data_IF_349071614187
#
_entry.id   IF_349071614187
#
_cell.length_a   1.000
_cell.length_b   1.000
_cell.length_c   1.000
_cell.angle_alpha   90.00
_cell.angle_beta   90.00
_cell.angle_gamma   90.00
#
_symmetry.space_group_name_H-M   'P 1'
#
loop_
_entity.id
_entity.type
_entity.pdbx_description
1 polymer ?
2 polymer ?
3 water ?
#
# COMPACT_ATOMS: atom_id res chain seq x y z
N UNK A 1 13.38 -16.01 -16.33
CA UNK A 1 12.36 -15.78 -17.40
C UNK A 1 11.10 -16.59 -17.10
N UNK A 2 11.05 -17.18 -15.90
CA UNK A 2 9.92 -17.98 -15.47
C UNK A 2 8.59 -17.25 -15.60
N UNK A 3 8.55 -15.99 -15.16
CA UNK A 3 7.33 -15.19 -15.23
C UNK A 3 7.08 -14.55 -16.59
N UNK A 4 7.72 -15.08 -17.63
CA UNK A 4 7.55 -14.57 -18.99
C UNK A 4 7.16 -15.70 -19.95
N UNK A 5 6.92 -16.88 -19.39
CA UNK A 5 6.52 -18.04 -20.18
C UNK A 5 5.02 -18.00 -20.42
N UNK A 6 4.62 -18.33 -21.65
CA UNK A 6 3.22 -18.37 -22.02
C UNK A 6 2.53 -17.02 -21.95
N UNK A 7 3.30 -15.94 -21.87
CA UNK A 7 2.67 -14.64 -21.80
C UNK A 7 2.18 -14.28 -23.21
N UNK A 8 0.92 -13.86 -23.33
CA UNK A 8 0.39 -13.50 -24.65
C UNK A 8 -0.05 -12.04 -24.74
N UNK A 9 -0.02 -11.34 -23.60
CA UNK A 9 -0.32 -9.92 -23.55
C UNK A 9 0.41 -9.37 -22.32
N UNK A 10 1.21 -8.33 -22.53
CA UNK A 10 1.98 -7.70 -21.44
C UNK A 10 1.97 -6.18 -21.64
N UNK A 11 0.97 -5.51 -21.06
CA UNK A 11 0.84 -4.06 -21.22
C UNK A 11 1.78 -3.29 -20.30
N UNK A 12 2.65 -2.48 -20.90
CA UNK A 12 3.63 -1.70 -20.17
C UNK A 12 3.70 -0.25 -20.64
N UNK A 13 4.10 0.62 -19.71
CA UNK A 13 4.24 2.02 -20.03
C UNK A 13 5.43 2.22 -20.95
N UNK A 14 5.29 3.16 -21.88
CA UNK A 14 6.36 3.52 -22.79
C UNK A 14 5.99 4.84 -23.50
N UNK A 15 6.81 5.88 -23.33
CA UNK A 15 6.59 7.18 -23.97
C UNK A 15 5.19 7.72 -23.79
N UNK A 16 4.80 7.94 -22.54
CA UNK A 16 3.46 8.42 -22.26
C UNK A 16 2.43 7.59 -23.00
N UNK A 17 2.58 6.27 -22.99
CA UNK A 17 1.63 5.41 -23.67
C UNK A 17 1.69 4.01 -23.09
N UNK A 18 0.74 3.17 -23.47
CA UNK A 18 0.73 1.79 -23.02
C UNK A 18 0.95 0.96 -24.27
N UNK A 19 1.81 -0.04 -24.16
CA UNK A 19 2.14 -0.87 -25.31
C UNK A 19 2.22 -2.34 -24.92
N UNK A 20 1.85 -3.22 -25.85
CA UNK A 20 1.93 -4.64 -25.61
C UNK A 20 3.35 -5.09 -25.88
N UNK A 21 4.03 -5.59 -24.85
CA UNK A 21 5.41 -6.05 -24.98
C UNK A 21 5.53 -7.55 -24.94
N UNK A 22 4.43 -8.24 -25.17
CA UNK A 22 4.39 -9.70 -25.18
C UNK A 22 5.26 -10.30 -26.29
N UNK A 23 5.44 -9.54 -27.37
CA UNK A 23 6.19 -10.05 -28.49
C UNK A 23 5.23 -10.47 -29.60
N UNK A 24 3.94 -10.25 -29.37
CA UNK A 24 2.94 -10.60 -30.38
C UNK A 24 2.35 -9.38 -31.07
N UNK A 25 2.76 -8.20 -30.61
CA UNK A 25 2.33 -6.96 -31.24
C UNK A 25 0.87 -6.54 -31.29
N UNK A 26 0.15 -6.76 -30.21
CA UNK A 26 -1.24 -6.37 -30.14
C UNK A 26 -1.34 -4.84 -30.23
N UNK A 27 -2.44 -4.36 -30.80
CA UNK A 27 -2.67 -2.93 -30.92
C UNK A 27 -3.36 -2.45 -29.63
N UNK A 28 -2.86 -1.34 -29.10
CA UNK A 28 -3.41 -0.78 -27.88
C UNK A 28 -3.77 0.68 -28.13
N UNK A 29 -5.03 1.01 -27.84
CA UNK A 29 -5.49 2.38 -28.03
C UNK A 29 -5.95 2.93 -26.69
N UNK A 30 -5.14 3.81 -26.12
CA UNK A 30 -5.44 4.46 -24.85
C UNK A 30 -6.05 5.82 -25.18
N UNK A 31 -7.29 6.05 -24.73
CA UNK A 31 -7.96 7.32 -24.99
C UNK A 31 -7.57 8.37 -23.96
N UNK A 32 -7.77 9.63 -24.32
CA UNK A 32 -7.41 10.79 -23.49
C UNK A 32 -7.93 10.84 -22.06
N UNK A 33 -8.94 10.03 -21.72
CA UNK A 33 -9.45 10.06 -20.36
C UNK A 33 -8.70 9.14 -19.40
N UNK A 34 -7.68 8.45 -19.89
CA UNK A 34 -6.90 7.54 -19.04
C UNK A 34 -5.63 8.20 -18.51
N UNK A 35 -5.47 8.31 -17.19
CA UNK A 35 -4.25 8.92 -16.69
C UNK A 35 -3.18 7.83 -16.59
N UNK A 36 -1.98 8.12 -17.10
CA UNK A 36 -0.84 7.21 -17.07
C UNK A 36 0.40 7.87 -16.49
N UNK A 37 1.20 7.13 -15.76
CA UNK A 37 2.47 7.68 -15.26
C UNK A 37 3.59 6.64 -15.52
N UNK A 38 4.84 7.08 -15.40
CA UNK A 38 5.97 6.22 -15.65
C UNK A 38 6.23 5.17 -14.57
N UNK A 39 5.32 5.05 -13.61
CA UNK A 39 5.45 4.02 -12.61
C UNK A 39 4.52 2.88 -13.07
N UNK A 40 4.13 2.91 -14.35
CA UNK A 40 3.25 1.88 -14.92
C UNK A 40 1.84 1.82 -14.33
N UNK A 41 1.39 2.89 -13.68
CA UNK A 41 0.06 2.91 -13.12
C UNK A 41 -0.88 3.63 -14.09
N UNK A 42 -2.11 3.15 -14.22
CA UNK A 42 -3.07 3.85 -15.06
C UNK A 42 -4.42 3.92 -14.33
N UNK A 43 -5.12 5.02 -14.55
CA UNK A 43 -6.38 5.29 -13.86
C UNK A 43 -7.58 5.33 -14.78
N UNK A 44 -8.61 4.58 -14.43
CA UNK A 44 -9.85 4.57 -15.21
C UNK A 44 -10.84 5.35 -14.38
N UNK A 45 -11.45 6.38 -14.98
CA UNK A 45 -12.44 7.22 -14.29
C UNK A 45 -13.82 6.99 -14.91
N UNK A 46 -14.79 7.80 -14.52
CA UNK A 46 -16.14 7.68 -15.06
C UNK A 46 -16.32 8.44 -16.37
N UNK A 47 -15.30 9.15 -16.84
CA UNK A 47 -15.47 9.86 -18.10
C UNK A 47 -15.62 8.88 -19.25
N UNK A 48 -16.41 9.29 -20.24
CA UNK A 48 -16.68 8.45 -21.40
C UNK A 48 -15.42 8.10 -22.18
N UNK A 49 -14.44 9.00 -22.17
CA UNK A 49 -13.20 8.76 -22.89
C UNK A 49 -12.10 8.15 -22.00
N UNK A 50 -12.48 7.69 -20.81
CA UNK A 50 -11.53 7.06 -19.91
C UNK A 50 -11.58 5.56 -20.21
N UNK A 51 -10.89 5.16 -21.27
CA UNK A 51 -10.92 3.76 -21.68
C UNK A 51 -9.70 3.37 -22.51
N UNK A 52 -9.48 2.07 -22.55
CA UNK A 52 -8.39 1.51 -23.31
C UNK A 52 -8.95 0.38 -24.14
N UNK A 53 -8.56 0.33 -25.41
CA UNK A 53 -9.00 -0.72 -26.32
C UNK A 53 -7.80 -1.54 -26.77
N UNK A 54 -7.86 -2.85 -26.56
CA UNK A 54 -6.78 -3.73 -26.99
C UNK A 54 -7.33 -4.70 -28.03
N UNK A 55 -6.71 -4.73 -29.19
CA UNK A 55 -7.11 -5.65 -30.25
C UNK A 55 -6.02 -6.72 -30.27
N UNK A 56 -6.40 -7.94 -29.92
CA UNK A 56 -5.45 -9.05 -29.83
C UNK A 56 -5.02 -9.64 -31.17
N UNK A 57 -3.80 -10.16 -31.19
CA UNK A 57 -3.23 -10.81 -32.36
C UNK A 57 -4.03 -12.10 -32.54
N UNK A 58 -4.83 -12.18 -33.58
CA UNK A 58 -5.65 -13.37 -33.83
C UNK A 58 -4.90 -14.67 -34.13
N UNK A 59 -3.61 -14.58 -34.45
CA UNK A 59 -2.83 -15.78 -34.75
C UNK A 59 -2.43 -16.54 -33.51
N UNK A 60 -2.63 -15.95 -32.34
CA UNK A 60 -2.26 -16.62 -31.11
C UNK A 60 -3.16 -17.84 -30.91
N UNK A 61 -2.57 -18.94 -30.44
CA UNK A 61 -3.33 -20.17 -30.24
C UNK A 61 -3.64 -20.43 -28.77
N UNK A 62 -4.89 -20.82 -28.52
CA UNK A 62 -5.37 -21.12 -27.18
C UNK A 62 -5.67 -22.62 -27.03
N UNK A 63 -5.80 -23.09 -25.79
CA UNK A 63 -6.09 -24.49 -25.59
C UNK A 63 -7.47 -24.78 -26.16
N UNK A 64 -7.53 -25.80 -27.03
CA UNK A 64 -8.78 -26.18 -27.68
C UNK A 64 -9.64 -27.17 -26.87
N UNK A 65 -9.01 -27.90 -25.97
CA UNK A 65 -9.72 -28.86 -25.13
C UNK A 65 -10.46 -28.14 -24.01
N UNK A 66 -9.75 -27.31 -23.25
CA UNK A 66 -10.37 -26.56 -22.18
C UNK A 66 -9.79 -25.16 -22.10
N UNK A 67 -10.45 -24.31 -21.31
CA UNK A 67 -10.00 -22.94 -21.12
C UNK A 67 -8.78 -22.99 -20.21
N UNK A 68 -7.59 -22.82 -20.78
CA UNK A 68 -6.36 -22.88 -20.01
C UNK A 68 -5.56 -21.56 -20.02
N UNK A 69 -5.99 -20.60 -19.22
CA UNK A 69 -5.27 -19.34 -19.22
C UNK A 69 -5.32 -18.56 -17.91
N UNK A 70 -4.53 -17.51 -17.84
CA UNK A 70 -4.43 -16.73 -16.63
C UNK A 70 -4.32 -15.23 -16.88
N UNK A 71 -4.82 -14.46 -15.93
CA UNK A 71 -4.75 -13.01 -15.99
C UNK A 71 -4.17 -12.50 -14.67
N UNK A 72 -3.27 -11.54 -14.74
CA UNK A 72 -2.69 -10.97 -13.54
C UNK A 72 -2.52 -9.46 -13.69
N UNK A 73 -2.59 -8.76 -12.56
CA UNK A 73 -2.47 -7.30 -12.52
C UNK A 73 -2.51 -6.82 -11.08
N UNK A 74 -2.10 -5.57 -10.88
CA UNK A 74 -2.14 -4.99 -9.55
C UNK A 74 -3.28 -4.01 -9.63
N UNK A 75 -3.96 -3.81 -8.51
CA UNK A 75 -5.09 -2.89 -8.53
C UNK A 75 -5.17 -2.08 -7.23
N UNK A 76 -5.82 -0.93 -7.30
CA UNK A 76 -5.99 -0.14 -6.10
C UNK A 76 -7.39 0.43 -6.18
N UNK A 77 -8.27 -0.06 -5.30
CA UNK A 77 -9.68 0.32 -5.28
C UNK A 77 -9.98 1.32 -4.15
N UNK A 78 -10.53 2.49 -4.49
CA UNK A 78 -10.82 3.45 -3.42
C UNK A 78 -11.84 3.03 -2.36
N UNK A 79 -11.70 3.64 -1.20
CA UNK A 79 -12.59 3.40 -0.10
C UNK A 79 -13.99 3.86 -0.50
N UNK A 80 -14.99 3.24 0.11
CA UNK A 80 -16.38 3.61 -0.11
C UNK A 80 -16.61 5.01 0.47
N UNK A 81 -17.67 5.68 0.01
CA UNK A 81 -18.03 6.98 0.56
C UNK A 81 -18.96 6.68 1.75
N UNK A 82 -18.67 7.25 2.91
CA UNK A 82 -19.50 7.03 4.10
C UNK A 82 -20.98 7.31 3.88
N UNK A 83 -21.28 8.32 3.07
CA UNK A 83 -22.67 8.66 2.80
C UNK A 83 -23.16 8.03 1.49
N UNK A 84 -22.54 6.93 1.07
CA UNK A 84 -22.95 6.27 -0.15
C UNK A 84 -22.74 4.78 -0.03
N UNK A 85 -22.80 4.30 1.19
CA UNK A 85 -22.59 2.89 1.48
C UNK A 85 -23.49 1.94 0.67
N UNK A 86 -24.78 2.25 0.57
CA UNK A 86 -25.70 1.39 -0.15
C UNK A 86 -25.32 1.14 -1.60
N UNK A 87 -25.07 2.21 -2.36
CA UNK A 87 -24.71 2.04 -3.75
C UNK A 87 -23.41 1.25 -3.86
N UNK A 88 -22.48 1.51 -2.95
CA UNK A 88 -21.19 0.82 -2.94
C UNK A 88 -21.45 -0.68 -2.87
N UNK A 89 -22.21 -1.08 -1.85
CA UNK A 89 -22.54 -2.48 -1.63
C UNK A 89 -23.34 -3.17 -2.72
N UNK A 90 -24.21 -2.43 -3.41
CA UNK A 90 -25.07 -3.02 -4.42
C UNK A 90 -24.76 -2.82 -5.87
N UNK A 91 -24.16 -1.69 -6.23
CA UNK A 91 -23.90 -1.44 -7.64
C UNK A 91 -22.64 -2.08 -8.18
N UNK A 92 -22.84 -3.05 -9.07
CA UNK A 92 -21.73 -3.75 -9.68
C UNK A 92 -21.35 -3.05 -10.96
N UNK A 93 -20.05 -2.94 -11.20
CA UNK A 93 -19.58 -2.31 -12.43
C UNK A 93 -18.43 -3.10 -13.05
N UNK A 94 -18.47 -3.22 -14.37
CA UNK A 94 -17.43 -3.91 -15.11
C UNK A 94 -16.23 -2.98 -15.24
N UNK A 95 -15.04 -3.53 -15.17
CA UNK A 95 -13.87 -2.68 -15.32
C UNK A 95 -13.08 -3.10 -16.54
N UNK A 96 -13.07 -4.41 -16.81
CA UNK A 96 -12.40 -4.98 -17.97
C UNK A 96 -13.34 -6.01 -18.61
N UNK A 97 -13.56 -5.87 -19.91
CA UNK A 97 -14.48 -6.75 -20.63
C UNK A 97 -13.90 -7.28 -21.95
N UNK A 98 -13.88 -8.61 -22.12
CA UNK A 98 -13.37 -9.20 -23.37
C UNK A 98 -14.41 -10.20 -23.92
N UNK A 99 -15.35 -9.68 -24.69
CA UNK A 99 -16.42 -10.50 -25.24
C UNK A 99 -16.42 -10.61 -26.77
N UNK A 100 -16.76 -11.79 -27.26
CA UNK A 100 -16.84 -12.00 -28.70
C UNK A 100 -18.01 -12.96 -28.92
N UNK A 101 -18.95 -12.53 -29.75
CA UNK A 101 -20.14 -13.31 -30.05
C UNK A 101 -20.83 -13.79 -28.78
N UNK A 102 -20.84 -12.92 -27.78
CA UNK A 102 -21.48 -13.17 -26.50
C UNK A 102 -20.80 -14.21 -25.63
N UNK A 103 -19.53 -14.45 -25.91
CA UNK A 103 -18.75 -15.39 -25.15
C UNK A 103 -17.46 -14.67 -24.77
N UNK A 104 -16.89 -15.00 -23.62
CA UNK A 104 -15.68 -14.34 -23.20
C UNK A 104 -15.55 -14.26 -21.69
N UNK A 105 -14.79 -13.27 -21.23
CA UNK A 105 -14.58 -13.10 -19.82
C UNK A 105 -14.66 -11.63 -19.45
N UNK A 106 -14.82 -11.37 -18.17
CA UNK A 106 -14.86 -10.00 -17.70
C UNK A 106 -14.48 -9.93 -16.24
N UNK A 107 -13.96 -8.77 -15.87
CA UNK A 107 -13.57 -8.52 -14.50
C UNK A 107 -14.47 -7.36 -14.08
N UNK A 108 -15.15 -7.55 -12.96
CA UNK A 108 -16.04 -6.51 -12.49
C UNK A 108 -15.85 -6.31 -10.99
N UNK A 109 -16.48 -5.25 -10.49
CA UNK A 109 -16.38 -4.91 -9.09
C UNK A 109 -17.73 -4.53 -8.48
N UNK A 110 -18.01 -5.05 -7.30
CA UNK A 110 -19.22 -4.66 -6.59
C UNK A 110 -18.77 -4.32 -5.16
N UNK A 111 -18.67 -3.03 -4.87
CA UNK A 111 -18.24 -2.63 -3.53
C UNK A 111 -16.86 -3.16 -3.18
N UNK A 112 -16.80 -4.03 -2.19
CA UNK A 112 -15.54 -4.62 -1.70
C UNK A 112 -15.27 -6.03 -2.24
N UNK A 113 -15.86 -6.34 -3.38
CA UNK A 113 -15.69 -7.64 -4.01
C UNK A 113 -15.17 -7.45 -5.44
N UNK A 114 -14.19 -8.27 -5.84
CA UNK A 114 -13.63 -8.25 -7.19
C UNK A 114 -14.13 -9.55 -7.80
N UNK A 115 -14.73 -9.46 -8.98
CA UNK A 115 -15.36 -10.62 -9.63
C UNK A 115 -14.85 -11.00 -11.03
N UNK A 116 -14.60 -12.30 -11.23
CA UNK A 116 -14.16 -12.86 -12.50
C UNK A 116 -15.30 -13.70 -13.03
N UNK A 117 -15.71 -13.43 -14.26
CA UNK A 117 -16.83 -14.12 -14.90
C UNK A 117 -16.50 -14.67 -16.28
N UNK A 118 -16.94 -15.90 -16.51
CA UNK A 118 -16.74 -16.61 -17.78
C UNK A 118 -18.09 -16.96 -18.39
N UNK A 119 -18.22 -16.72 -19.69
CA UNK A 119 -19.45 -17.04 -20.40
C UNK A 119 -19.05 -17.88 -21.61
N UNK A 120 -19.51 -19.13 -21.68
CA UNK A 120 -19.13 -19.97 -22.81
C UNK A 120 -20.04 -19.78 -24.03
N UNK A 121 -19.80 -20.53 -25.09
CA UNK A 121 -20.59 -20.38 -26.31
C UNK A 121 -22.05 -20.79 -26.19
N UNK A 122 -22.38 -21.58 -25.17
CA UNK A 122 -23.76 -21.99 -24.95
C UNK A 122 -24.48 -20.95 -24.10
N UNK A 123 -23.74 -19.96 -23.62
CA UNK A 123 -24.35 -18.93 -22.82
C UNK A 123 -24.29 -19.23 -21.34
N UNK A 124 -23.70 -20.37 -20.99
CA UNK A 124 -23.59 -20.73 -19.59
C UNK A 124 -22.54 -19.82 -18.91
N UNK A 125 -22.78 -19.50 -17.66
CA UNK A 125 -21.91 -18.61 -16.91
C UNK A 125 -21.44 -19.13 -15.58
N UNK A 126 -20.28 -18.64 -15.17
CA UNK A 126 -19.69 -19.02 -13.88
C UNK A 126 -18.83 -17.86 -13.42
N UNK A 127 -18.78 -17.67 -12.11
CA UNK A 127 -17.95 -16.61 -11.57
C UNK A 127 -17.23 -17.08 -10.32
N UNK A 128 -16.19 -16.35 -9.97
CA UNK A 128 -15.42 -16.59 -8.76
C UNK A 128 -15.00 -15.19 -8.32
N UNK A 129 -15.05 -14.92 -7.02
CA UNK A 129 -14.70 -13.59 -6.53
C UNK A 129 -13.86 -13.54 -5.25
N UNK A 130 -13.34 -12.35 -4.96
CA UNK A 130 -12.56 -12.12 -3.74
C UNK A 130 -13.16 -10.90 -3.06
N UNK A 131 -13.52 -11.06 -1.81
CA UNK A 131 -14.13 -9.95 -1.07
C UNK A 131 -13.28 -9.65 0.16
N UNK A 132 -12.96 -8.39 0.39
CA UNK A 132 -12.17 -8.06 1.57
C UNK A 132 -13.08 -7.37 2.58
N UNK A 133 -12.77 -7.57 3.85
CA UNK A 133 -13.54 -7.03 4.93
C UNK A 133 -13.56 -5.50 4.98
N UNK A 134 -14.73 -4.92 5.28
CA UNK A 134 -14.84 -3.47 5.40
C UNK A 134 -15.24 -3.02 6.83
N UNK A 135 -14.81 -3.77 7.83
CA UNK A 135 -15.11 -3.43 9.21
C UNK A 135 -13.89 -3.55 10.12
N UNK A 136 -12.73 -3.79 9.53
CA UNK A 136 -11.49 -3.89 10.30
C UNK A 136 -10.99 -2.51 10.69
N UNK A 137 -10.25 -2.43 11.79
CA UNK A 137 -9.69 -1.16 12.23
C UNK A 137 -8.80 -0.63 11.09
N UNK A 138 -7.91 -1.49 10.62
CA UNK A 138 -6.99 -1.14 9.53
C UNK A 138 -7.00 -2.24 8.47
N UNK A 139 -7.43 -1.90 7.27
CA UNK A 139 -7.47 -2.90 6.20
C UNK A 139 -6.16 -2.99 5.41
N UNK A 140 -5.81 -4.19 4.98
CA UNK A 140 -4.62 -4.40 4.16
C UNK A 140 -4.95 -4.18 2.67
N UNK A 141 -6.24 -4.05 2.34
CA UNK A 141 -6.66 -3.90 0.94
C UNK A 141 -7.36 -2.61 0.50
N UNK A 142 -8.12 -1.98 1.37
CA UNK A 142 -8.84 -0.78 0.98
C UNK A 142 -7.93 0.37 0.55
N UNK A 143 -8.11 0.78 -0.71
CA UNK A 143 -7.34 1.87 -1.31
C UNK A 143 -5.81 1.62 -1.32
N UNK A 144 -5.41 0.37 -1.12
CA UNK A 144 -3.98 0.03 -1.13
C UNK A 144 -3.68 -0.90 -2.30
N UNK A 145 -2.52 -0.73 -2.91
CA UNK A 145 -2.16 -1.60 -4.04
C UNK A 145 -2.06 -3.07 -3.64
N UNK A 146 -2.72 -3.95 -4.38
CA UNK A 146 -2.57 -5.38 -4.12
C UNK A 146 -2.55 -6.15 -5.44
N UNK A 147 -1.99 -7.35 -5.38
CA UNK A 147 -1.76 -8.21 -6.54
C UNK A 147 -2.81 -9.28 -6.78
N UNK A 148 -3.37 -9.30 -7.99
CA UNK A 148 -4.40 -10.25 -8.32
C UNK A 148 -3.93 -11.15 -9.45
N UNK A 149 -4.32 -12.42 -9.36
CA UNK A 149 -4.01 -13.39 -10.41
C UNK A 149 -5.20 -14.34 -10.47
N UNK A 150 -5.76 -14.49 -11.66
CA UNK A 150 -6.88 -15.40 -11.88
C UNK A 150 -6.38 -16.48 -12.84
N UNK A 151 -6.58 -17.75 -12.50
CA UNK A 151 -6.15 -18.84 -13.36
C UNK A 151 -7.36 -19.70 -13.65
N UNK A 152 -7.37 -20.30 -14.83
CA UNK A 152 -8.47 -21.16 -15.26
C UNK A 152 -7.89 -22.42 -15.92
N UNK A 153 -8.43 -23.58 -15.57
CA UNK A 153 -8.02 -24.82 -16.23
C UNK A 153 -9.31 -25.58 -16.51
N UNK A 154 -9.19 -26.86 -16.83
CA UNK A 154 -10.36 -27.66 -17.12
C UNK A 154 -11.37 -27.69 -15.98
N UNK A 155 -10.89 -27.86 -14.76
CA UNK A 155 -11.76 -27.99 -13.60
C UNK A 155 -12.22 -26.80 -12.77
N UNK A 156 -11.44 -25.72 -12.74
CA UNK A 156 -11.86 -24.57 -11.95
C UNK A 156 -11.15 -23.25 -12.16
N UNK A 157 -11.80 -22.20 -11.68
CA UNK A 157 -11.28 -20.85 -11.77
C UNK A 157 -10.84 -20.44 -10.36
N UNK A 158 -9.61 -19.96 -10.25
CA UNK A 158 -9.04 -19.56 -8.97
C UNK A 158 -8.64 -18.09 -8.95
N UNK A 159 -8.72 -17.49 -7.77
CA UNK A 159 -8.29 -16.12 -7.57
C UNK A 159 -7.24 -16.14 -6.46
N UNK A 160 -6.07 -15.62 -6.79
CA UNK A 160 -4.96 -15.53 -5.87
C UNK A 160 -4.79 -14.04 -5.54
N UNK A 161 -4.59 -13.74 -4.26
CA UNK A 161 -4.37 -12.36 -3.88
C UNK A 161 -3.02 -12.32 -3.22
N UNK A 162 -2.15 -11.46 -3.75
CA UNK A 162 -0.80 -11.32 -3.24
C UNK A 162 -0.07 -12.66 -3.15
N UNK A 163 -0.24 -13.47 -4.19
CA UNK A 163 0.42 -14.76 -4.25
C UNK A 163 -0.27 -15.91 -3.53
N UNK A 164 -1.35 -15.65 -2.82
CA UNK A 164 -2.02 -16.71 -2.09
C UNK A 164 -3.45 -17.01 -2.57
N UNK A 165 -3.78 -18.30 -2.62
CA UNK A 165 -5.10 -18.73 -3.08
C UNK A 165 -6.19 -18.26 -2.13
N UNK A 166 -7.17 -17.56 -2.67
CA UNK A 166 -8.28 -17.02 -1.88
C UNK A 166 -9.64 -17.59 -2.25
N UNK A 167 -9.84 -17.86 -3.53
CA UNK A 167 -11.14 -18.38 -3.99
C UNK A 167 -10.97 -19.37 -5.11
N UNK A 168 -11.99 -20.20 -5.27
CA UNK A 168 -12.01 -21.22 -6.30
C UNK A 168 -13.45 -21.56 -6.65
N UNK A 169 -13.71 -21.78 -7.93
CA UNK A 169 -15.04 -22.15 -8.41
C UNK A 169 -14.90 -23.26 -9.44
N UNK A 170 -15.72 -24.30 -9.30
CA UNK A 170 -15.69 -25.40 -10.25
C UNK A 170 -16.32 -24.94 -11.56
N UNK A 171 -15.62 -25.20 -12.67
CA UNK A 171 -16.13 -24.82 -13.98
C UNK A 171 -16.17 -25.99 -14.96
N UNK A 172 -16.12 -27.22 -14.45
CA UNK A 172 -16.15 -28.41 -15.29
C UNK A 172 -17.33 -28.36 -16.27
N UNK A 173 -18.37 -27.63 -15.90
CA UNK A 173 -19.59 -27.47 -16.70
C UNK A 173 -19.43 -26.56 -17.91
N UNK A 174 -18.48 -25.64 -17.83
CA UNK A 174 -18.28 -24.71 -18.91
C UNK A 174 -17.58 -25.32 -20.12
N UNK A 175 -18.13 -25.02 -21.29
CA UNK A 175 -17.54 -25.52 -22.52
C UNK A 175 -16.73 -24.38 -23.17
N UNK A 176 -16.58 -24.37 -24.49
CA UNK A 176 -15.78 -23.33 -25.13
C UNK A 176 -16.09 -21.88 -24.76
N UNK A 177 -15.02 -21.14 -24.47
CA UNK A 177 -15.12 -19.72 -24.15
C UNK A 177 -14.28 -18.96 -25.18
N UNK A 178 -14.86 -17.99 -25.87
CA UNK A 178 -14.10 -17.22 -26.87
C UNK A 178 -13.30 -16.13 -26.13
N UNK A 179 -11.98 -16.28 -26.11
CA UNK A 179 -11.13 -15.33 -25.37
C UNK A 179 -10.23 -14.36 -26.16
N UNK A 180 -10.35 -14.34 -27.48
CA UNK A 180 -9.51 -13.44 -28.24
C UNK A 180 -10.18 -12.17 -28.78
N UNK A 181 -11.36 -11.83 -28.25
CA UNK A 181 -12.02 -10.62 -28.71
C UNK A 181 -11.30 -9.37 -28.22
N UNK A 182 -11.82 -8.19 -28.54
CA UNK A 182 -11.19 -6.94 -28.10
C UNK A 182 -11.28 -6.85 -26.59
N UNK A 183 -10.27 -6.28 -25.96
CA UNK A 183 -10.34 -6.12 -24.52
C UNK A 183 -10.63 -4.64 -24.28
N UNK A 184 -11.71 -4.36 -23.54
CA UNK A 184 -12.06 -2.98 -23.26
C UNK A 184 -11.86 -2.69 -21.76
N UNK A 185 -10.95 -1.77 -21.46
CA UNK A 185 -10.71 -1.36 -20.08
C UNK A 185 -11.57 -0.10 -19.92
N UNK A 186 -12.59 -0.17 -19.07
CA UNK A 186 -13.49 0.96 -18.88
C UNK A 186 -14.52 0.66 -17.81
N UNK A 187 -14.79 1.63 -16.94
CA UNK A 187 -15.78 1.45 -15.88
C UNK A 187 -17.16 1.45 -16.51
N UNK A 188 -17.89 0.35 -16.37
CA UNK A 188 -19.21 0.27 -16.98
C UNK A 188 -20.27 -0.26 -16.01
N UNK A 189 -21.21 0.61 -15.67
CA UNK A 189 -22.27 0.23 -14.76
C UNK A 189 -22.83 1.49 -14.12
N UNK A 190 -23.69 1.33 -13.12
CA UNK A 190 -24.26 2.49 -12.45
C UNK A 190 -23.27 2.94 -11.39
N UNK A 191 -22.26 3.68 -11.82
CA UNK A 191 -21.22 4.14 -10.93
C UNK A 191 -21.35 5.61 -10.57
N UNK A 192 -20.76 5.99 -9.46
CA UNK A 192 -20.78 7.38 -9.06
C UNK A 192 -19.83 8.11 -10.01
N UNK A 193 -20.03 9.42 -10.12
CA UNK A 193 -19.24 10.28 -10.96
C UNK A 193 -17.80 10.37 -10.46
N UNK A 194 -17.61 10.17 -9.16
CA UNK A 194 -16.29 10.21 -8.55
C UNK A 194 -15.58 8.87 -8.52
N UNK A 195 -16.21 7.81 -9.03
CA UNK A 195 -15.60 6.50 -9.03
C UNK A 195 -14.38 6.41 -9.93
N UNK A 196 -13.36 5.69 -9.46
CA UNK A 196 -12.17 5.50 -10.27
C UNK A 196 -11.46 4.24 -9.79
N UNK A 197 -10.55 3.75 -10.60
CA UNK A 197 -9.77 2.56 -10.29
C UNK A 197 -8.36 2.76 -10.84
N UNK A 198 -7.34 2.33 -10.10
CA UNK A 198 -5.95 2.36 -10.59
C UNK A 198 -5.51 0.91 -10.87
N UNK A 199 -4.78 0.69 -11.96
CA UNK A 199 -4.30 -0.64 -12.29
C UNK A 199 -2.87 -0.52 -12.73
N UNK A 200 -2.17 -1.66 -12.70
CA UNK A 200 -0.76 -1.72 -13.08
C UNK A 200 -0.36 -3.12 -13.54
N UNK A 201 0.56 -3.20 -14.49
CA UNK A 201 1.08 -4.49 -14.99
C UNK A 201 0.07 -5.52 -15.47
N UNK A 202 -0.90 -5.13 -16.28
CA UNK A 202 -1.88 -6.10 -16.76
C UNK A 202 -1.23 -7.08 -17.74
N UNK A 203 -1.43 -8.37 -17.48
CA UNK A 203 -0.84 -9.43 -18.30
C UNK A 203 -1.77 -10.64 -18.48
N UNK A 204 -1.63 -11.30 -19.61
CA UNK A 204 -2.44 -12.49 -19.88
C UNK A 204 -1.50 -13.61 -20.30
N UNK A 205 -1.81 -14.84 -19.87
CA UNK A 205 -0.99 -16.00 -20.20
C UNK A 205 -1.90 -17.07 -20.78
N UNK A 206 -1.40 -17.83 -21.75
CA UNK A 206 -2.23 -18.91 -22.28
C UNK A 206 -1.87 -20.23 -21.58
N UNK A 207 -2.00 -20.20 -20.27
CA UNK A 207 -1.73 -21.38 -19.47
C UNK A 207 -2.20 -21.07 -18.05
N UNK A 208 -2.45 -22.12 -17.28
CA UNK A 208 -2.87 -21.98 -15.89
C UNK A 208 -1.57 -21.84 -15.10
N UNK A 209 -1.36 -20.67 -14.48
CA UNK A 209 -0.15 -20.44 -13.70
C UNK A 209 -0.18 -21.22 -12.38
N UNK A 210 0.97 -21.75 -11.98
CA UNK A 210 1.09 -22.49 -10.73
C UNK A 210 1.20 -21.51 -9.56
N UNK A 211 0.87 -21.97 -8.37
CA UNK A 211 0.94 -21.13 -7.18
C UNK A 211 2.36 -20.62 -7.00
N UNK A 212 3.33 -21.50 -7.24
CA UNK A 212 4.74 -21.17 -7.13
C UNK A 212 5.12 -20.07 -8.12
N UNK A 213 4.63 -20.21 -9.34
CA UNK A 213 4.91 -19.21 -10.37
C UNK A 213 4.29 -17.86 -10.00
N UNK A 214 3.08 -17.90 -9.44
CA UNK A 214 2.37 -16.70 -9.04
C UNK A 214 3.05 -15.96 -7.88
N UNK A 215 3.48 -16.71 -6.87
CA UNK A 215 4.14 -16.11 -5.72
C UNK A 215 5.44 -15.44 -6.15
N UNK A 216 6.12 -16.07 -7.09
CA UNK A 216 7.38 -15.55 -7.62
C UNK A 216 7.18 -14.21 -8.33
N UNK A 217 6.14 -14.14 -9.16
CA UNK A 217 5.83 -12.91 -9.90
C UNK A 217 5.41 -11.80 -8.90
N UNK A 218 4.76 -12.18 -7.82
CA UNK A 218 4.36 -11.20 -6.82
C UNK A 218 5.60 -10.51 -6.26
N UNK A 219 6.58 -11.32 -5.86
CA UNK A 219 7.82 -10.79 -5.31
C UNK A 219 8.60 -9.97 -6.33
N UNK A 220 8.69 -10.45 -7.56
CA UNK A 220 9.42 -9.73 -8.60
C UNK A 220 8.77 -8.39 -8.90
N UNK A 221 7.45 -8.36 -9.01
CA UNK A 221 6.78 -7.11 -9.31
C UNK A 221 6.70 -6.19 -8.08
N UNK A 222 6.88 -6.72 -6.87
CA UNK A 222 6.84 -5.90 -5.63
C UNK A 222 8.19 -5.25 -5.38
N UNK A 223 9.21 -5.76 -6.06
CA UNK A 223 10.55 -5.25 -5.87
C UNK A 223 10.83 -3.85 -6.40
N UNK A 224 11.55 -3.05 -5.62
CA UNK A 224 11.95 -1.70 -6.04
C UNK A 224 13.11 -1.22 -5.15
N UNK A 225 13.90 -0.29 -5.68
CA UNK A 225 15.02 0.26 -4.94
C UNK A 225 14.51 1.24 -3.88
N UNK A 226 13.33 1.80 -4.16
CA UNK A 226 12.73 2.77 -3.26
C UNK A 226 11.72 2.22 -2.26
N UNK A 227 11.49 3.02 -1.22
CA UNK A 227 10.54 2.66 -0.20
C UNK A 227 9.14 3.05 -0.71
N UNK A 228 8.12 2.48 -0.11
CA UNK A 228 6.76 2.76 -0.51
C UNK A 228 6.01 3.41 0.65
N UNK A 229 4.92 4.13 0.35
CA UNK A 229 4.12 4.70 1.42
C UNK A 229 3.02 3.68 1.79
N UNK A 230 2.12 4.05 2.69
CA UNK A 230 1.06 3.16 3.20
C UNK A 230 0.17 2.56 2.10
N UNK A 231 -0.13 3.35 1.07
CA UNK A 231 -0.99 2.91 -0.03
C UNK A 231 -0.21 2.02 -1.01
N UNK A 232 1.11 2.07 -0.94
CA UNK A 232 1.91 1.24 -1.83
C UNK A 232 2.59 2.03 -2.93
N UNK A 233 2.42 3.35 -2.94
CA UNK A 233 3.07 4.20 -3.94
C UNK A 233 4.47 4.54 -3.42
N UNK A 234 5.35 5.04 -4.30
CA UNK A 234 6.72 5.39 -3.87
C UNK A 234 6.72 6.42 -2.75
N UNK A 235 7.60 6.23 -1.77
CA UNK A 235 7.73 7.14 -0.65
C UNK A 235 8.51 8.35 -1.16
N UNK A 236 8.10 9.55 -0.76
CA UNK A 236 8.77 10.77 -1.25
C UNK A 236 9.33 11.72 -0.19
N UNK A 237 10.33 12.49 -0.61
CA UNK A 237 10.93 13.52 0.22
C UNK A 237 10.00 14.74 0.04
N UNK A 238 10.02 15.65 1.00
CA UNK A 238 9.24 16.88 0.93
C UNK A 238 7.73 16.70 0.77
N UNK A 239 7.20 15.60 1.30
CA UNK A 239 5.78 15.32 1.20
C UNK A 239 5.23 15.06 2.60
N UNK A 240 4.06 15.64 2.90
CA UNK A 240 3.45 15.48 4.23
C UNK A 240 2.88 14.08 4.40
N UNK A 241 3.18 13.49 5.54
CA UNK A 241 2.71 12.15 5.85
C UNK A 241 2.29 12.05 7.31
N UNK A 242 1.28 11.22 7.57
CA UNK A 242 0.88 10.91 8.95
C UNK A 242 1.68 9.62 9.16
N UNK A 243 1.94 9.23 10.41
CA UNK A 243 2.70 8.01 10.63
C UNK A 243 1.88 6.87 11.23
N UNK A 244 2.14 5.66 10.73
CA UNK A 244 1.42 4.46 11.15
C UNK A 244 2.44 3.46 11.67
N UNK A 245 2.08 2.79 12.76
CA UNK A 245 2.97 1.81 13.35
C UNK A 245 2.35 0.41 13.25
N UNK A 246 3.05 -0.48 12.56
CA UNK A 246 2.59 -1.84 12.33
C UNK A 246 2.39 -2.66 13.59
N UNK A 247 3.16 -2.36 14.64
CA UNK A 247 3.04 -3.10 15.89
C UNK A 247 1.99 -2.54 16.83
N UNK A 248 1.43 -1.37 16.50
CA UNK A 248 0.41 -0.71 17.31
C UNK A 248 -0.48 0.05 16.33
N UNK A 249 -1.16 -0.71 15.49
CA UNK A 249 -2.00 -0.17 14.43
C UNK A 249 -3.03 0.88 14.83
N UNK A 250 -3.51 0.83 16.07
CA UNK A 250 -4.50 1.79 16.52
C UNK A 250 -3.89 2.96 17.28
N UNK A 251 -2.57 3.09 17.20
CA UNK A 251 -1.87 4.18 17.88
C UNK A 251 -1.34 5.25 16.93
N UNK A 252 -1.27 6.47 17.42
CA UNK A 252 -0.71 7.57 16.63
C UNK A 252 0.09 8.51 17.54
N UNK A 253 1.01 9.23 16.93
CA UNK A 253 1.90 10.17 17.62
C UNK A 253 1.33 11.59 17.73
N UNK A 254 1.42 12.14 18.94
CA UNK A 254 0.95 13.48 19.22
C UNK A 254 1.95 14.16 20.13
N UNK A 255 2.37 15.36 19.77
CA UNK A 255 3.32 16.11 20.59
C UNK A 255 2.66 16.36 21.94
N UNK A 256 3.32 15.96 23.01
CA UNK A 256 2.77 16.14 24.34
C UNK A 256 2.63 17.62 24.70
N UNK A 257 1.50 17.97 25.31
CA UNK A 257 1.23 19.34 25.72
C UNK A 257 2.30 19.84 26.69
N UNK A 258 2.90 20.99 26.39
CA UNK A 258 3.92 21.55 27.26
C UNK A 258 5.18 20.70 27.45
N UNK A 259 5.38 19.68 26.60
CA UNK A 259 6.60 18.89 26.70
C UNK A 259 7.06 18.48 25.31
N UNK A 260 8.37 18.60 25.03
CA UNK A 260 8.97 18.27 23.74
C UNK A 260 9.17 16.77 23.47
N UNK A 261 8.09 16.00 23.64
CA UNK A 261 8.15 14.56 23.42
C UNK A 261 6.88 14.14 22.70
N UNK A 262 6.91 12.94 22.15
CA UNK A 262 5.75 12.44 21.44
C UNK A 262 5.07 11.37 22.25
N UNK A 263 3.82 11.63 22.61
CA UNK A 263 3.05 10.64 23.35
C UNK A 263 2.22 9.91 22.32
N UNK A 264 1.82 8.69 22.66
CA UNK A 264 1.04 7.85 21.77
C UNK A 264 -0.40 7.82 22.21
N UNK A 265 -1.31 8.17 21.31
CA UNK A 265 -2.72 8.16 21.62
C UNK A 265 -3.43 7.08 20.80
N UNK A 266 -4.70 6.83 21.09
CA UNK A 266 -5.49 5.82 20.40
C UNK A 266 -6.30 6.40 19.25
N UNK A 267 -6.23 5.75 18.10
CA UNK A 267 -6.95 6.22 16.93
C UNK A 267 -8.45 6.23 17.16
N UNK A 268 -9.10 7.32 16.75
CA UNK A 268 -10.54 7.42 16.86
C UNK A 268 -11.08 6.60 15.68
N UNK A 269 -12.40 6.37 15.64
CA UNK A 269 -12.96 5.60 14.56
C UNK A 269 -14.31 6.10 14.05
N UNK A 270 -14.78 5.47 12.99
CA UNK A 270 -16.05 5.78 12.34
C UNK A 270 -17.14 6.00 13.39
N UNK A 271 -17.82 7.14 13.27
CA UNK A 271 -18.88 7.53 14.20
C UNK A 271 -20.23 7.03 13.72
N UNK A 272 -20.75 7.71 12.70
CA UNK A 272 -22.04 7.40 12.10
C UNK A 272 -22.42 5.95 12.37
N UNK A 273 -23.69 5.71 12.67
CA UNK A 273 -24.10 4.36 12.97
C UNK A 273 -24.48 3.52 11.77
N UNK A 274 -23.45 2.96 11.13
CA UNK A 274 -23.64 2.09 9.98
C UNK A 274 -23.01 0.76 10.39
N UNK A 275 -23.85 -0.27 10.54
CA UNK A 275 -23.37 -1.59 10.94
C UNK A 275 -22.61 -2.24 9.80
N UNK A 276 -22.72 -1.65 8.62
CA UNK A 276 -22.04 -2.19 7.44
C UNK A 276 -20.54 -1.89 7.41
N UNK A 277 -20.15 -0.73 7.93
CA UNK A 277 -18.75 -0.33 7.91
C UNK A 277 -18.13 0.11 9.24
N UNK A 278 -16.82 -0.12 9.35
CA UNK A 278 -16.00 0.28 10.49
C UNK A 278 -14.52 0.42 10.09
N UNK A 279 -13.88 1.45 10.60
CA UNK A 279 -12.47 1.71 10.33
C UNK A 279 -11.97 2.71 11.36
N UNK A 280 -10.65 2.77 11.53
CA UNK A 280 -10.01 3.72 12.43
C UNK A 280 -9.50 4.85 11.53
N UNK A 281 -9.48 6.07 12.06
CA UNK A 281 -9.02 7.21 11.30
C UNK A 281 -7.53 7.12 11.02
N UNK A 282 -7.15 7.56 9.82
CA UNK A 282 -5.77 7.55 9.34
C UNK A 282 -5.13 8.93 9.32
N UNK A 283 -5.92 9.95 9.05
CA UNK A 283 -5.38 11.29 8.97
C UNK A 283 -5.40 11.94 10.35
N UNK A 284 -4.57 11.45 11.27
CA UNK A 284 -4.50 12.01 12.62
C UNK A 284 -3.09 11.95 13.14
N UNK A 285 -2.82 12.76 14.16
CA UNK A 285 -1.50 12.83 14.76
C UNK A 285 -0.71 13.90 14.02
N UNK A 286 0.58 14.04 14.35
CA UNK A 286 1.40 15.04 13.71
C UNK A 286 1.63 14.74 12.22
N UNK A 287 1.81 15.81 11.45
CA UNK A 287 2.09 15.69 10.02
C UNK A 287 3.61 15.73 9.92
N UNK A 288 4.19 14.64 9.43
CA UNK A 288 5.62 14.54 9.29
C UNK A 288 6.07 14.88 7.86
N UNK A 289 7.36 15.10 7.69
CA UNK A 289 7.89 15.35 6.38
C UNK A 289 9.34 14.88 6.37
N UNK A 290 9.70 14.13 5.34
CA UNK A 290 11.05 13.58 5.22
C UNK A 290 11.93 14.51 4.37
N UNK A 291 13.09 14.86 4.91
CA UNK A 291 14.06 15.73 4.24
C UNK A 291 15.34 14.95 3.97
N UNK A 292 15.88 15.17 2.79
CA UNK A 292 17.10 14.53 2.38
C UNK A 292 18.24 15.14 3.19
N UNK A 293 19.16 14.31 3.67
CA UNK A 293 20.31 14.87 4.38
C UNK A 293 21.33 14.97 3.25
N UNK A 294 21.82 16.19 3.00
CA UNK A 294 22.82 16.43 1.96
C UNK A 294 22.80 17.88 1.52
N UNK A 301 11.37 17.37 -4.48
CA UNK A 301 10.56 16.17 -4.28
C UNK A 301 11.13 14.93 -4.95
N UNK A 302 11.82 14.10 -4.17
CA UNK A 302 12.38 12.87 -4.71
C UNK A 302 11.78 11.61 -4.13
N UNK A 303 12.35 10.47 -4.50
CA UNK A 303 11.82 9.17 -4.13
C UNK A 303 12.24 8.32 -2.90
N UNK A 304 12.98 8.88 -1.95
CA UNK A 304 13.45 8.10 -0.80
C UNK A 304 13.80 6.63 -1.10
N UNK A 305 15.08 6.33 -1.09
CA UNK A 305 15.56 4.97 -1.34
C UNK A 305 16.12 4.35 -0.09
N UNK A 306 16.10 3.02 -0.06
CA UNK A 306 16.66 2.28 1.07
C UNK A 306 18.08 2.74 1.32
N UNK A 307 18.43 2.87 2.60
CA UNK A 307 19.76 3.28 3.04
C UNK A 307 20.04 4.77 2.97
N UNK A 308 19.10 5.57 2.48
CA UNK A 308 19.29 7.02 2.40
C UNK A 308 19.37 7.62 3.79
N UNK A 309 20.12 8.72 3.94
CA UNK A 309 20.20 9.39 5.23
C UNK A 309 19.21 10.55 5.19
N UNK A 310 18.38 10.65 6.21
CA UNK A 310 17.34 11.65 6.20
C UNK A 310 17.20 12.34 7.53
N UNK A 311 16.27 13.29 7.56
CA UNK A 311 15.89 14.00 8.76
C UNK A 311 14.39 13.74 8.76
N UNK A 312 13.84 13.40 9.93
CA UNK A 312 12.42 13.17 10.06
C UNK A 312 11.90 14.41 10.75
N UNK A 313 11.19 15.24 10.00
CA UNK A 313 10.67 16.49 10.54
C UNK A 313 9.16 16.41 10.65
N UNK A 314 8.58 17.38 11.33
CA UNK A 314 7.14 17.44 11.46
C UNK A 314 6.75 18.90 11.68
N UNK A 315 5.47 19.18 11.49
CA UNK A 315 4.98 20.53 11.64
C UNK A 315 4.38 20.87 13.00
N UNK A 316 4.99 21.85 13.63
CA UNK A 316 4.51 22.31 14.93
C UNK A 316 4.19 23.79 14.85
N UNK A 317 2.91 24.13 14.83
CA UNK A 317 2.47 25.52 14.80
C UNK A 317 3.33 26.45 13.94
N UNK A 318 3.05 26.44 12.65
CA UNK A 318 3.74 27.29 11.70
C UNK A 318 5.26 27.14 11.56
N UNK A 319 5.82 26.07 12.09
CA UNK A 319 7.27 25.90 11.98
C UNK A 319 7.63 24.44 11.80
N UNK A 320 8.71 24.19 11.05
CA UNK A 320 9.14 22.82 10.83
C UNK A 320 10.04 22.42 11.98
N UNK A 321 9.65 21.36 12.69
CA UNK A 321 10.45 20.85 13.80
C UNK A 321 11.14 19.56 13.38
N UNK A 322 11.95 19.00 14.28
CA UNK A 322 12.71 17.80 13.95
C UNK A 322 12.68 16.75 15.06
N UNK A 323 12.92 15.50 14.68
CA UNK A 323 12.95 14.38 15.63
C UNK A 323 14.39 14.04 15.94
N UNK A 324 14.74 14.10 17.22
CA UNK A 324 16.11 13.82 17.66
C UNK A 324 16.16 12.73 18.73
N UNK A 325 17.34 12.16 18.91
CA UNK A 325 17.57 11.20 19.99
C UNK A 325 18.73 11.75 20.83
N UNK A 326 18.55 11.74 22.14
CA UNK A 326 19.63 12.18 23.03
C UNK A 326 20.78 11.21 22.74
N UNK A 327 22.00 11.73 22.65
CA UNK A 327 23.17 10.91 22.37
C UNK A 327 23.61 10.01 23.53
N UNK A 328 23.17 10.30 24.75
CA UNK A 328 23.64 9.49 25.87
C UNK A 328 22.59 8.88 26.80
N UNK A 329 21.44 8.47 26.27
CA UNK A 329 20.45 7.86 27.15
C UNK A 329 21.13 6.59 27.69
N UNK A 330 20.89 6.26 28.96
CA UNK A 330 21.55 5.09 29.51
C UNK A 330 20.72 3.80 29.62
N UNK A 331 19.41 3.93 29.42
CA UNK A 331 18.53 2.77 29.48
C UNK A 331 18.53 2.08 28.11
N UNK A 332 17.72 1.05 27.97
CA UNK A 332 17.62 0.31 26.73
C UNK A 332 16.93 1.13 25.64
N UNK A 333 15.94 1.92 26.06
CA UNK A 333 15.19 2.76 25.15
C UNK A 333 14.89 4.09 25.85
N UNK A 334 14.69 5.14 25.07
CA UNK A 334 14.39 6.46 25.62
C UNK A 334 13.40 7.25 24.78
N UNK A 335 12.83 8.29 25.36
CA UNK A 335 11.89 9.15 24.66
C UNK A 335 12.66 9.99 23.66
N UNK A 336 12.11 10.18 22.47
CA UNK A 336 12.75 11.00 21.44
C UNK A 336 12.52 12.47 21.77
N UNK A 337 13.45 13.31 21.34
CA UNK A 337 13.35 14.75 21.58
C UNK A 337 12.78 15.38 20.30
N UNK A 338 11.63 16.05 20.42
CA UNK A 338 10.97 16.71 19.29
C UNK A 338 11.09 18.20 19.49
N UNK A 339 11.94 18.84 18.67
CA UNK A 339 12.19 20.27 18.81
C UNK A 339 12.54 20.99 17.51
N UNK A 340 12.79 22.32 17.59
CA UNK A 340 13.12 23.08 16.39
C UNK A 340 14.43 22.58 15.78
N UNK A 341 14.62 22.94 14.52
CA UNK A 341 15.82 22.57 13.78
C UNK A 341 16.97 23.46 14.27
N UNK A 342 18.00 22.84 14.83
CA UNK A 342 19.14 23.58 15.32
C UNK A 342 20.26 22.61 15.64
N UNK A 343 21.49 23.12 15.70
CA UNK A 343 22.64 22.30 16.00
C UNK A 343 22.75 22.03 17.49
N UNK A 344 23.32 20.87 17.81
CA UNK A 344 23.45 20.47 19.20
C UNK A 344 24.59 19.49 19.38
N UNK A 345 25.16 19.47 20.58
CA UNK A 345 26.26 18.56 20.88
C UNK A 345 25.70 17.27 21.49
N UNK A 346 24.57 17.38 22.17
CA UNK A 346 23.97 16.24 22.85
C UNK A 346 22.82 15.49 22.17
N UNK A 347 22.56 15.77 20.90
CA UNK A 347 21.49 15.09 20.19
C UNK A 347 21.88 14.66 18.80
N UNK A 348 21.43 13.48 18.41
CA UNK A 348 21.65 12.97 17.06
C UNK A 348 20.40 13.31 16.24
N UNK A 349 20.57 13.66 14.97
CA UNK A 349 19.42 14.02 14.13
C UNK A 349 19.38 13.22 12.83
N UNK A 350 20.46 12.52 12.52
CA UNK A 350 20.54 11.75 11.29
C UNK A 350 19.92 10.37 11.42
N UNK A 351 19.03 10.06 10.48
CA UNK A 351 18.38 8.76 10.51
C UNK A 351 18.64 8.08 9.19
N UNK A 352 18.87 6.78 9.22
CA UNK A 352 19.04 6.07 7.97
C UNK A 352 17.75 5.26 7.87
N UNK A 353 17.09 5.34 6.72
CA UNK A 353 15.84 4.63 6.55
C UNK A 353 16.15 3.24 5.97
N UNK A 354 15.59 2.20 6.58
CA UNK A 354 15.88 0.84 6.17
C UNK A 354 14.67 0.00 5.79
N UNK A 355 14.97 -1.16 5.22
CA UNK A 355 13.97 -2.13 4.86
C UNK A 355 14.57 -3.50 5.22
N UNK A 356 14.25 -3.99 6.40
CA UNK A 356 14.80 -5.26 6.87
C UNK A 356 14.02 -6.48 6.43
N UNK A 357 12.75 -6.29 6.08
CA UNK A 357 11.92 -7.40 5.66
C UNK A 357 12.39 -7.86 4.29
N UNK A 358 12.41 -9.17 4.06
CA UNK A 358 12.82 -9.69 2.76
C UNK A 358 11.59 -9.98 1.89
N UNK A 359 10.42 -10.04 2.52
CA UNK A 359 9.17 -10.25 1.81
C UNK A 359 8.55 -8.88 1.48
N UNK A 360 7.71 -8.82 0.44
CA UNK A 360 7.06 -7.55 0.05
C UNK A 360 6.41 -6.91 1.28
N UNK A 361 6.60 -5.61 1.47
CA UNK A 361 6.02 -4.93 2.62
C UNK A 361 5.94 -3.45 2.29
N UNK A 362 5.13 -2.70 3.02
CA UNK A 362 5.07 -1.26 2.81
C UNK A 362 5.66 -0.62 4.07
N UNK A 363 6.19 -1.45 4.97
CA UNK A 363 6.78 -0.91 6.20
C UNK A 363 8.27 -0.65 6.03
N UNK A 364 8.79 0.34 6.73
CA UNK A 364 10.21 0.62 6.72
C UNK A 364 10.65 0.84 8.18
N UNK A 365 11.95 0.92 8.40
CA UNK A 365 12.48 1.15 9.75
C UNK A 365 13.39 2.38 9.73
N UNK A 366 13.49 3.02 10.90
CA UNK A 366 14.26 4.25 11.07
C UNK A 366 15.43 4.06 12.06
N UNK A 367 16.64 4.02 11.52
CA UNK A 367 17.86 3.80 12.31
C UNK A 367 18.64 5.08 12.58
N UNK A 368 18.76 5.46 13.85
CA UNK A 368 19.52 6.65 14.18
C UNK A 368 21.00 6.35 14.06
N UNK A 369 21.72 7.28 13.46
CA UNK A 369 23.15 7.14 13.24
C UNK A 369 23.91 8.26 13.93
N UNK A 370 25.08 7.91 14.45
CA UNK A 370 25.96 8.87 15.13
C UNK A 370 26.39 9.80 14.00
N UNK A 371 26.97 9.18 12.99
CA UNK A 371 27.46 9.87 11.81
C UNK A 371 27.15 8.96 10.62
N UNK A 372 26.92 9.56 9.46
CA UNK A 372 26.64 8.77 8.26
C UNK A 372 27.79 7.80 8.04
N UNK A 373 29.01 8.30 8.22
CA UNK A 373 30.22 7.51 8.05
C UNK A 373 30.33 6.38 9.06
N UNK A 374 30.44 6.72 10.35
CA UNK A 374 30.56 5.71 11.38
C UNK A 374 29.52 4.60 11.23
N UNK A 375 29.94 3.37 11.46
CA UNK A 375 29.06 2.21 11.34
C UNK A 375 28.33 1.96 12.65
N UNK A 376 28.48 2.88 13.59
CA UNK A 376 27.84 2.78 14.90
C UNK A 376 26.31 2.87 14.82
N UNK A 377 25.64 2.01 15.57
CA UNK A 377 24.17 2.00 15.60
C UNK A 377 23.63 2.40 16.96
N UNK A 378 22.93 3.53 16.99
CA UNK A 378 22.38 4.04 18.23
C UNK A 378 21.10 3.31 18.66
N UNK A 379 20.22 3.06 17.70
CA UNK A 379 18.98 2.39 18.02
C UNK A 379 17.94 2.65 16.95
N UNK A 380 16.78 2.00 17.08
CA UNK A 380 15.70 2.15 16.12
C UNK A 380 14.51 2.85 16.75
N UNK A 381 13.77 3.59 15.94
CA UNK A 381 12.60 4.30 16.42
C UNK A 381 11.43 3.34 16.58
N UNK A 382 10.73 3.45 17.70
CA UNK A 382 9.60 2.58 17.98
C UNK A 382 8.67 3.20 19.00
N UNK A 383 7.92 2.38 19.71
CA UNK A 383 6.98 2.85 20.75
C UNK A 383 7.27 2.06 22.03
N UNK A 384 7.38 2.74 23.17
CA UNK A 384 7.68 2.07 24.42
C UNK A 384 6.84 2.57 25.58
N UNK A 385 6.51 1.67 26.50
CA UNK A 385 5.72 2.06 27.66
C UNK A 385 6.62 2.63 28.76
N UNK A 386 6.37 3.89 29.12
CA UNK A 386 7.15 4.55 30.16
C UNK A 386 6.33 4.75 31.42
N UNK A 387 7.03 4.61 32.53
CA UNK A 387 6.44 4.73 33.85
C UNK A 387 6.43 6.21 34.19
N UNK A 388 5.23 6.74 34.36
CA UNK A 388 5.01 8.14 34.65
C UNK A 388 4.56 8.30 36.11
N UNK A 389 5.14 7.49 36.98
CA UNK A 389 4.82 7.51 38.41
C UNK A 389 4.50 8.92 38.94
N UNK A 390 3.26 9.10 39.39
CA UNK A 390 2.87 10.39 39.90
C UNK A 390 2.74 10.39 41.42
N UNK A 391 2.58 11.57 42.01
CA UNK A 391 2.45 11.70 43.46
C UNK A 391 1.49 10.67 44.06
N UNK A 392 0.28 10.59 43.51
CA UNK A 392 -0.71 9.63 44.00
C UNK A 392 -0.20 8.22 43.74
N UNK A 393 -0.54 7.64 42.59
CA UNK A 393 -0.06 6.31 42.25
C UNK A 393 0.56 6.30 40.87
N UNK A 394 1.25 5.23 40.55
CA UNK A 394 1.95 5.08 39.28
C UNK A 394 1.08 4.66 38.10
N UNK A 395 1.13 5.45 37.04
CA UNK A 395 0.40 5.15 35.82
C UNK A 395 1.44 5.07 34.71
N UNK A 396 1.15 4.34 33.65
CA UNK A 396 2.10 4.21 32.55
C UNK A 396 1.55 4.84 31.29
N UNK A 397 2.43 5.08 30.33
CA UNK A 397 2.02 5.67 29.07
C UNK A 397 3.06 5.38 28.00
N UNK A 398 2.58 5.17 26.78
CA UNK A 398 3.47 4.90 25.65
C UNK A 398 4.04 6.20 25.09
N UNK A 399 5.31 6.12 24.69
CA UNK A 399 5.99 7.26 24.10
C UNK A 399 6.74 6.89 22.83
N UNK A 400 6.81 7.86 21.93
CA UNK A 400 7.53 7.78 20.66
C UNK A 400 8.97 7.67 21.18
N UNK A 401 9.66 6.58 20.87
CA UNK A 401 11.01 6.37 21.41
C UNK A 401 12.09 5.84 20.49
N UNK A 402 13.27 5.65 21.08
CA UNK A 402 14.40 5.04 20.39
C UNK A 402 14.62 3.80 21.26
N UNK A 403 14.94 2.67 20.64
CA UNK A 403 15.17 1.46 21.40
C UNK A 403 16.34 0.65 20.84
N UNK A 404 17.20 0.18 21.74
CA UNK A 404 18.35 -0.63 21.36
C UNK A 404 17.96 -2.09 21.19
N UNK A 405 16.82 -2.47 21.78
CA UNK A 405 16.34 -3.84 21.71
C UNK A 405 15.97 -4.32 20.31
N UNK A 406 15.52 -3.42 19.44
CA UNK A 406 15.13 -3.80 18.08
C UNK A 406 16.34 -4.15 17.24
N UNK A 407 17.47 -3.53 17.55
CA UNK A 407 18.70 -3.77 16.81
C UNK A 407 18.95 -5.24 16.58
N UNK A 408 18.78 -6.05 17.61
CA UNK A 408 18.99 -7.48 17.52
C UNK A 408 17.78 -8.18 16.92
N UNK A 409 16.58 -7.75 17.32
CA UNK A 409 15.38 -8.41 16.82
C UNK A 409 15.18 -8.34 15.33
N UNK A 410 15.60 -7.24 14.70
CA UNK A 410 15.41 -7.10 13.26
C UNK A 410 16.26 -8.08 12.48
N UNK A 411 17.18 -8.77 13.15
CA UNK A 411 18.05 -9.74 12.49
C UNK A 411 17.43 -11.13 12.43
N UNK A 412 16.49 -11.39 13.33
CA UNK A 412 15.81 -12.69 13.36
C UNK A 412 15.07 -12.95 12.05
N UNK A 413 15.16 -14.17 11.53
CA UNK A 413 14.45 -14.52 10.31
C UNK A 413 13.53 -15.71 10.54
N UNK A 414 12.34 -15.68 9.92
CA UNK A 414 11.85 -14.62 9.04
C UNK A 414 11.56 -13.32 9.82
N UNK A 415 11.67 -12.20 9.13
CA UNK A 415 11.44 -10.90 9.73
C UNK A 415 10.08 -10.84 10.41
N UNK A 416 10.02 -10.26 11.61
CA UNK A 416 8.77 -10.14 12.35
C UNK A 416 8.01 -8.88 11.89
N UNK A 417 6.94 -9.09 11.14
CA UNK A 417 6.13 -8.00 10.61
C UNK A 417 5.45 -7.15 11.67
N UNK A 418 5.30 -7.70 12.87
CA UNK A 418 4.64 -6.98 13.96
C UNK A 418 5.58 -6.18 14.88
N UNK A 419 6.88 -6.17 14.58
CA UNK A 419 7.81 -5.41 15.41
C UNK A 419 7.39 -3.95 15.48
N UNK A 420 7.49 -3.38 16.67
CA UNK A 420 7.13 -1.99 16.90
C UNK A 420 8.03 -0.98 16.22
N UNK A 421 9.10 -1.45 15.57
CA UNK A 421 9.95 -0.52 14.85
C UNK A 421 9.55 -0.46 13.35
N UNK A 422 8.42 -1.07 13.00
CA UNK A 422 7.94 -1.07 11.61
C UNK A 422 6.98 0.11 11.44
N UNK A 423 7.35 1.06 10.57
CA UNK A 423 6.54 2.24 10.31
C UNK A 423 6.11 2.35 8.85
N UNK A 424 4.98 3.02 8.64
CA UNK A 424 4.45 3.29 7.33
C UNK A 424 4.06 4.76 7.27
N UNK A 425 4.15 5.35 6.08
CA UNK A 425 3.82 6.77 5.94
C UNK A 425 2.52 6.92 5.18
N UNK A 426 1.60 7.70 5.73
CA UNK A 426 0.31 7.86 5.10
C UNK A 426 0.06 9.27 4.62
N UNK A 427 0.04 9.48 3.29
CA UNK A 427 -0.22 10.82 2.76
C UNK A 427 -1.73 10.87 2.47
N UNK A 428 -2.28 12.08 2.42
CA UNK A 428 -3.69 12.26 2.07
C UNK A 428 -3.87 11.68 0.67
N UNK A 429 -4.95 10.94 0.46
CA UNK A 429 -5.18 10.34 -0.84
C UNK A 429 -6.66 10.42 -1.19
N UNK A 430 -6.96 10.80 -2.43
CA UNK A 430 -8.34 10.96 -2.87
C UNK A 430 -9.19 9.69 -2.74
N UNK A 431 -8.52 8.54 -2.70
CA UNK A 431 -9.24 7.27 -2.57
C UNK A 431 -9.56 6.89 -1.13
N UNK A 432 -9.23 7.75 -0.17
CA UNK A 432 -9.56 7.47 1.22
C UNK A 432 -10.05 8.76 1.85
N UNK A 433 -11.37 8.85 2.09
CA UNK A 433 -11.94 10.06 2.70
C UNK A 433 -12.58 9.68 4.04
N UNK A 434 -12.32 10.45 5.09
CA UNK A 434 -12.88 10.13 6.40
C UNK A 434 -13.55 11.33 7.07
N UNK A 435 -14.66 11.82 6.48
CA UNK A 435 -15.41 12.97 6.99
C UNK A 435 -15.94 12.71 8.41
N UNK A 436 -15.81 13.71 9.28
CA UNK A 436 -16.26 13.62 10.68
C UNK A 436 -17.77 13.41 10.83
N UNK B 1 19.32 33.78 21.34
CA UNK B 1 17.94 33.45 20.86
C UNK B 1 17.56 32.02 21.22
N UNK B 2 17.63 31.14 20.23
CA UNK B 2 17.28 29.74 20.37
C UNK B 2 16.73 29.25 21.69
N UNK B 3 15.40 29.16 21.75
CA UNK B 3 14.73 28.65 22.94
C UNK B 3 14.83 27.13 22.84
N UNK B 4 15.51 26.67 21.79
CA UNK B 4 15.75 25.24 21.56
C UNK B 4 16.41 24.73 22.82
N UNK B 5 17.16 25.63 23.47
CA UNK B 5 17.86 25.33 24.69
C UNK B 5 16.90 25.17 25.86
N UNK B 6 15.91 26.05 25.96
CA UNK B 6 14.94 25.94 27.04
C UNK B 6 14.29 24.57 26.93
N UNK B 7 13.82 24.25 25.73
CA UNK B 7 13.17 22.97 25.45
C UNK B 7 14.05 21.81 25.85
N UNK B 8 15.32 21.88 25.47
CA UNK B 8 16.29 20.84 25.79
C UNK B 8 16.19 20.56 27.29
N UNK B 9 16.00 21.62 28.07
CA UNK B 9 15.89 21.47 29.51
C UNK B 9 14.59 20.81 29.96
N UNK B 10 13.49 21.12 29.30
CA UNK B 10 12.23 20.49 29.65
C UNK B 10 12.32 19.02 29.28
N UNK B 11 13.14 18.71 28.28
CA UNK B 11 13.34 17.33 27.85
C UNK B 11 14.06 16.58 28.95
N UNK B 12 15.23 17.07 29.34
CA UNK B 12 16.01 16.40 30.36
C UNK B 12 15.23 16.15 31.64
N UNK B 13 14.34 17.06 31.98
CA UNK B 13 13.57 16.82 33.18
C UNK B 13 12.54 15.72 32.90
N UNK B 14 11.97 15.73 31.71
CA UNK B 14 10.97 14.73 31.33
C UNK B 14 11.52 13.31 31.38
N UNK B 15 12.79 13.12 31.04
CA UNK B 15 13.37 11.79 31.07
C UNK B 15 14.02 11.48 32.43
N UNK B 16 14.71 12.46 33.00
CA UNK B 16 15.38 12.33 34.30
C UNK B 16 14.44 11.81 35.36
N UNK B 17 13.38 12.57 35.62
CA UNK B 17 12.40 12.16 36.63
C UNK B 17 11.25 11.42 35.97
#
# INVERSE_FOLDING_TARGET
SEILNNIILNLRYKDNNLIDLSGYGAKVEVYDGVELNDKNQFKLTSSANSKIRVTQNQNIIFNSVFLDFSVSFWIRIPKYKNDGIQNYIHNEYTIINCMKNNSGWKISIRGNRIIWTLIDINGKTKSVFFEYNIREDISEYINRWFFVTITNNLNNAKIYINGKLESNTDIKDIREVIANGEIIFKLDGDIDRTQFIWMKYFSIFNTELSQSNIEERYKIQSYSEYLKDFWGNPLMYNKEYYMFNAGNKNSYIKLKKDSPVGEILTRSKYNQNSKYINYRDLYIGEKFIIRRKSNSQSINDDIVRKEDYIYLDFFNLNQEWRVYTYKYFKKEEEKLFLAPISDSDEFYNTIQIKEYDEQPTYSCQLLFKKDEESTDEIGLIGIHRFYESGIVFEEYKDYFCISKWYLKEVKRKPYNLKLGCNWQFIPKDEGWTEPP
EDMFAKLKDKFFNEINK
#
